data_IF_869139756124
#
_entry.id   IF_869139756124
#
_cell.length_a   1.000
_cell.length_b   1.000
_cell.length_c   1.000
_cell.angle_alpha   90.00
_cell.angle_beta   90.00
_cell.angle_gamma   90.00
#
_symmetry.space_group_name_H-M   'P 1'
#
loop_
_entity.id
_entity.type
_entity.pdbx_description
1 polymer ?
#
# COMPACT_ATOMS: atom_id res chain seq x y z
N UNK A 1 12.44 19.18 6.88
CA UNK A 1 11.38 18.36 7.58
C UNK A 1 11.29 17.56 6.41
N UNK A 2 11.44 15.97 6.02
CA UNK A 2 10.88 14.94 5.18
C UNK A 2 9.72 14.21 5.35
N UNK A 3 9.26 14.03 3.97
CA UNK A 3 8.24 13.23 3.74
C UNK A 3 8.83 11.57 3.85
N UNK A 4 8.14 10.60 4.59
CA UNK A 4 8.55 8.95 3.83
C UNK A 4 7.43 8.05 3.48
N UNK A 5 7.56 7.83 2.19
CA UNK A 5 5.75 7.58 1.48
C UNK A 5 5.61 6.34 1.90
N UNK A 6 6.47 5.37 2.21
CA UNK A 6 6.14 3.68 2.63
C UNK A 6 7.05 3.53 3.72
N UNK A 7 6.40 3.30 4.45
CA UNK A 7 7.09 2.76 5.99
C UNK A 7 5.74 1.58 6.36
N UNK A 8 6.37 0.93 7.34
CA UNK A 8 5.47 0.15 7.96
C UNK A 8 5.71 0.46 9.50
N UNK A 9 4.69 1.26 10.17
CA UNK A 9 5.26 1.17 11.45
C UNK A 9 4.79 0.40 12.28
N UNK A 10 4.42 -1.13 12.55
CA UNK A 10 4.18 -1.89 12.69
C UNK A 10 5.21 -2.97 13.05
N UNK A 11 6.13 -2.89 12.32
CA UNK A 11 7.64 -3.28 12.55
C UNK A 11 8.94 -3.16 13.20
N UNK A 12 8.29 -1.39 13.27
CA UNK A 12 8.98 -0.44 14.27
C UNK A 12 9.22 -1.01 15.49
N UNK A 13 9.88 -0.50 16.57
CA UNK A 13 10.47 0.08 17.56
C UNK A 13 9.64 1.37 18.05
N UNK A 14 9.42 1.98 19.06
CA UNK A 14 9.45 3.50 19.62
C UNK A 14 10.62 3.99 19.39
N UNK A 15 11.98 3.53 19.38
CA UNK A 15 13.18 3.45 19.92
C UNK A 15 13.51 4.30 17.68
N UNK A 16 13.11 3.52 17.03
CA UNK A 16 13.42 3.53 15.25
C UNK A 16 12.58 4.98 14.88
N UNK A 17 11.54 4.49 15.76
CA UNK A 17 10.43 5.71 15.42
C UNK A 17 10.96 6.82 15.57
N UNK A 18 11.61 7.26 17.25
CA UNK A 18 11.79 8.19 17.72
C UNK A 18 13.31 8.76 16.73
N UNK A 19 14.50 7.86 16.00
CA UNK A 19 15.39 7.98 15.39
C UNK A 19 14.89 8.64 13.67
N UNK A 20 13.67 8.26 13.14
CA UNK A 20 13.13 9.25 12.51
C UNK A 20 13.05 10.57 12.51
N UNK A 21 12.49 11.09 13.75
CA UNK A 21 12.38 12.04 14.36
C UNK A 21 13.76 13.15 14.44
N UNK A 22 14.68 12.14 15.04
CA UNK A 22 15.60 13.24 15.14
C UNK A 22 16.09 13.58 14.20
N UNK A 23 16.20 12.81 12.96
CA UNK A 23 16.71 12.92 11.32
C UNK A 23 15.68 13.45 10.29
N UNK A 24 14.79 14.10 11.02
CA UNK A 24 13.92 14.95 10.35
C UNK A 24 12.74 14.87 9.63
N UNK A 25 12.76 13.56 9.77
CA UNK A 25 11.76 12.47 9.36
C UNK A 25 10.58 12.49 10.21
N UNK A 26 9.34 14.04 9.70
CA UNK A 26 8.49 14.18 10.48
C UNK A 26 7.26 13.51 10.06
N UNK A 27 7.02 13.59 9.30
CA UNK A 27 5.81 12.79 7.97
C UNK A 27 6.26 11.08 7.69
N UNK A 28 5.07 10.37 7.88
CA UNK A 28 5.26 9.04 7.28
C UNK A 28 4.38 8.88 6.23
N UNK A 29 3.77 7.72 5.94
CA UNK A 29 2.80 7.06 5.18
C UNK A 29 3.32 5.71 5.94
N UNK A 30 2.05 5.55 7.11
CA UNK A 30 2.17 3.65 6.90
C UNK A 30 1.37 2.51 6.30
N UNK A 31 1.92 2.12 6.00
CA UNK A 31 0.92 1.43 4.83
C UNK A 31 0.57 -0.58 5.50
N UNK A 32 -0.52 -0.81 5.24
CA UNK A 32 -1.17 -1.91 6.20
C UNK A 32 -0.18 -3.19 5.46
N UNK A 33 0.20 -4.34 6.21
CA UNK A 33 1.18 -5.32 5.87
C UNK A 33 0.87 -6.60 7.53
N UNK A 34 0.66 -7.90 6.85
CA UNK A 34 0.42 -8.57 7.86
C UNK A 34 1.54 -9.76 7.40
N UNK A 35 2.59 -10.10 8.51
CA UNK A 35 3.65 -10.67 7.93
C UNK A 35 3.24 -12.64 7.80
N UNK A 36 2.31 -12.91 7.72
CA UNK A 36 1.93 -14.09 7.43
C UNK A 36 0.29 -13.97 6.64
N UNK A 37 -0.22 -15.18 6.04
CA UNK A 37 -1.35 -15.10 5.10
C UNK A 37 -2.27 -15.60 6.23
N UNK A 38 -3.47 -14.33 6.53
CA UNK A 38 -4.59 -14.58 7.45
C UNK A 38 -5.40 -15.51 7.28
N UNK A 39 -5.84 -16.36 8.08
CA UNK A 39 -6.69 -17.29 8.48
C UNK A 39 -8.06 -17.02 8.32
N UNK A 40 -8.43 -15.86 8.56
CA UNK A 40 -9.96 -15.43 8.53
C UNK A 40 -9.70 -13.95 7.79
N UNK A 41 -10.34 -13.24 7.05
CA UNK A 41 -10.49 -11.85 6.59
C UNK A 41 -10.92 -10.85 7.67
N UNK A 42 -11.48 -11.35 8.79
CA UNK A 42 -11.65 -10.16 9.86
C UNK A 42 -10.40 -9.76 10.23
N UNK A 43 -9.37 -10.76 9.91
CA UNK A 43 -7.85 -10.38 10.77
C UNK A 43 -7.39 -9.43 10.17
N UNK A 44 -7.90 -9.01 8.73
CA UNK A 44 -7.45 -7.72 8.36
C UNK A 44 -7.93 -6.81 8.54
N UNK A 45 -9.42 -6.77 9.25
CA UNK A 45 -10.28 -5.83 9.26
C UNK A 45 -9.63 -5.12 10.98
N UNK A 46 -9.21 -6.16 11.65
CA UNK A 46 -8.22 -5.56 13.15
C UNK A 46 -7.25 -4.79 12.58
N UNK A 47 -6.35 -5.81 12.21
CA UNK A 47 -4.67 -4.90 11.27
C UNK A 47 -5.02 -3.12 11.07
N UNK A 48 -6.47 -3.24 10.18
CA UNK A 48 -6.46 -1.79 9.67
C UNK A 48 -7.07 -0.93 10.95
N UNK A 49 -7.76 -1.43 12.08
CA UNK A 49 -8.33 -0.41 13.46
C UNK A 49 -7.41 -0.09 14.24
N UNK A 50 -6.20 -1.36 14.11
CA UNK A 50 -5.00 -0.83 14.91
C UNK A 50 -4.25 0.11 13.99
N UNK A 51 -3.81 0.24 12.75
CA UNK A 51 -3.15 0.95 12.05
C UNK A 51 -3.94 2.39 11.78
N UNK A 52 -5.21 2.12 12.15
CA UNK A 52 -5.52 3.86 12.17
C UNK A 52 -5.91 4.46 13.54
N UNK A 53 -6.63 3.48 14.30
CA UNK A 53 -6.97 3.94 15.69
C UNK A 53 -5.41 3.97 16.84
N UNK A 54 -4.86 3.30 16.47
CA UNK A 54 -3.24 3.22 17.65
C UNK A 54 -1.94 3.52 17.01
N UNK A 55 -1.61 3.00 15.83
CA UNK A 55 -0.39 3.41 15.28
C UNK A 55 -0.20 5.22 15.31
N UNK A 56 -1.26 5.91 14.19
CA UNK A 56 -0.87 7.20 14.44
C UNK A 56 -0.60 8.12 15.47
N UNK A 57 -1.03 7.73 16.68
CA UNK A 57 -1.06 7.95 18.62
C UNK A 57 0.66 7.60 18.79
N UNK A 58 0.62 6.14 18.42
CA UNK A 58 2.31 5.88 18.94
C UNK A 58 3.23 6.57 18.36
N UNK A 59 3.11 6.52 16.67
CA UNK A 59 4.13 7.92 16.14
C UNK A 59 3.70 9.04 16.40
N UNK A 60 2.95 9.87 17.04
CA UNK A 60 2.85 11.23 17.21
C UNK A 60 3.83 11.02 18.56
N UNK A 61 3.28 9.80 19.73
CA UNK A 61 4.58 10.23 20.94
C UNK A 61 5.72 9.92 20.45
N UNK A 62 6.23 9.66 19.75
CA UNK A 62 7.62 9.73 19.39
C UNK A 62 7.82 10.84 18.60
N UNK A 63 7.53 11.62 17.94
CA UNK A 63 7.23 13.20 17.31
C UNK A 63 7.23 12.50 15.97
N UNK A 64 6.12 11.90 15.25
CA UNK A 64 6.62 11.62 13.69
C UNK A 64 5.18 11.36 13.67
N UNK A 65 4.26 12.76 12.75
CA UNK A 65 2.94 12.10 12.27
C UNK A 65 2.90 11.06 11.15
N UNK A 66 2.08 10.22 11.58
CA UNK A 66 2.00 9.26 10.74
C UNK A 66 0.44 9.13 9.71
N UNK A 67 0.47 9.07 8.20
CA UNK A 67 -0.87 9.00 7.97
C UNK A 67 -1.34 7.52 6.99
N UNK A 68 -2.09 6.74 7.77
CA UNK A 68 -2.35 5.05 7.50
C UNK A 68 -3.07 4.75 6.31
N UNK A 69 -2.33 4.22 5.54
CA UNK A 69 -2.92 3.82 4.36
C UNK A 69 -3.37 2.28 4.44
N UNK A 70 -4.41 1.34 4.21
CA UNK A 70 -4.92 0.21 4.52
C UNK A 70 -4.99 -0.38 2.93
N UNK A 71 -5.15 -1.97 2.99
CA UNK A 71 -4.93 -2.75 1.89
C UNK A 71 -4.86 -3.91 2.49
N UNK A 72 -5.18 -4.81 0.57
CA UNK A 72 -4.58 -6.01 0.96
C UNK A 72 -3.61 -6.53 0.14
N UNK A 73 -2.45 -6.71 0.62
CA UNK A 73 -0.73 -7.15 0.03
C UNK A 73 -0.89 -8.20 -0.77
N UNK A 74 -0.24 -8.91 -1.88
CA UNK A 74 -0.65 -9.78 -2.39
C UNK A 74 -0.41 -10.92 -1.36
N UNK A 75 0.89 -11.09 -1.00
CA UNK A 75 1.08 -11.87 -0.09
C UNK A 75 0.38 -12.11 1.00
N UNK A 76 -0.50 -11.95 1.27
CA UNK A 76 -1.61 -11.81 2.48
C UNK A 76 -2.93 -11.45 2.05
N UNK A 77 -3.23 -12.24 1.00
CA UNK A 77 -4.59 -11.94 0.47
C UNK A 77 -5.33 -13.22 1.62
N UNK A 78 -6.24 -13.02 2.24
CA UNK A 78 -6.85 -13.52 3.33
C UNK A 78 -8.38 -14.65 2.49
N UNK A 79 -8.38 -15.48 3.06
CA UNK A 79 -9.77 -16.55 2.62
C UNK A 79 -10.95 -15.53 2.42
N UNK A 80 -11.45 -15.51 1.25
CA UNK A 80 -12.75 -14.39 1.61
C UNK A 80 -12.75 -12.76 1.76
N UNK A 81 -11.59 -12.52 1.00
CA UNK A 81 -11.17 -11.36 0.88
C UNK A 81 -12.23 -10.20 0.74
N UNK A 82 -13.44 -10.64 -0.09
CA UNK A 82 -14.39 -9.55 -0.46
C UNK A 82 -15.08 -8.78 1.21
N UNK A 83 -15.02 -9.94 2.22
CA UNK A 83 -15.37 -9.04 3.23
C UNK A 83 -14.49 -8.12 3.76
N UNK A 84 -13.29 -8.17 2.87
CA UNK A 84 -12.54 -6.75 4.30
C UNK A 84 -12.69 -5.65 2.77
N UNK A 85 -13.05 -6.25 1.21
CA UNK A 85 -13.27 -5.24 0.46
C UNK A 85 -14.75 -4.46 0.82
N UNK A 86 -15.62 -5.10 1.50
CA UNK A 86 -16.75 -4.51 1.74
C UNK A 86 -16.11 -3.83 3.40
N UNK A 87 -15.65 -3.88 3.83
CA UNK A 87 -15.42 -3.38 5.28
C UNK A 87 -14.32 -1.48 4.44
N UNK A 88 -13.88 -2.15 3.75
CA UNK A 88 -12.98 -0.65 2.64
C UNK A 88 -14.07 0.23 2.23
N UNK A 89 -15.31 -0.97 1.50
CA UNK A 89 -15.83 0.84 1.14
C UNK A 89 -16.88 1.02 1.74
N UNK A 90 -17.15 0.80 3.13
CA UNK A 90 -18.06 1.44 3.99
C UNK A 90 -16.97 2.89 5.28
N UNK A 91 -16.07 2.30 4.78
CA UNK A 91 -15.21 3.11 5.67
C UNK A 91 -14.57 4.77 4.72
N UNK A 92 -13.21 5.40 5.76
CA UNK A 92 -13.11 6.83 4.77
C UNK A 92 -11.72 6.92 5.37
N UNK A 93 -11.16 6.46 4.74
CA UNK A 93 -9.56 6.39 4.02
C UNK A 93 -8.74 7.31 3.62
N UNK A 94 -7.84 7.69 4.01
CA UNK A 94 -6.64 8.48 3.21
C UNK A 94 -6.09 8.07 2.00
N UNK A 95 -5.82 7.06 2.10
CA UNK A 95 -5.41 6.28 0.73
C UNK A 95 -5.14 4.51 0.98
N UNK A 96 -5.40 3.63 -0.46
CA UNK A 96 -4.86 1.98 -0.28
C UNK A 96 -3.57 2.26 -0.36
N UNK A 97 -2.79 1.39 0.43
CA UNK A 97 -1.28 1.19 0.63
C UNK A 97 -1.26 -0.27 0.52
N UNK A 98 0.28 -0.98 -0.09
CA UNK A 98 0.39 -1.76 0.01
C UNK A 98 -0.28 -3.06 -0.51
N UNK A 99 -1.03 -2.55 -1.96
CA UNK A 99 -1.62 -3.44 -2.65
C UNK A 99 -0.55 -3.77 -3.65
N UNK A 100 -0.50 -4.74 -5.09
CA UNK A 100 -0.04 -5.24 -5.99
C UNK A 100 0.38 -6.29 -6.45
N UNK A 101 0.63 -6.66 -6.97
CA UNK A 101 1.45 -8.57 -7.32
C UNK A 101 2.63 -8.91 -6.83
N UNK A 102 2.66 -10.17 -6.86
CA UNK A 102 4.22 -10.55 -6.09
C UNK A 102 4.24 -11.91 -7.18
N UNK A 103 3.86 -12.79 -7.54
CA UNK A 103 3.71 -13.82 -8.25
C UNK A 103 2.85 -14.00 -9.63
N UNK A 104 2.01 -12.71 -9.82
CA UNK A 104 1.14 -12.31 -11.05
C UNK A 104 0.30 -13.94 -11.00
N UNK A 105 -0.05 -13.81 -9.67
CA UNK A 105 -1.35 -15.31 -10.43
C UNK A 105 -2.53 -14.50 -10.15
N UNK A 106 -3.72 -15.32 -10.90
CA UNK A 106 -5.12 -15.03 -11.38
C UNK A 106 -5.71 -14.28 -9.81
N UNK A 107 -5.20 -15.10 -8.77
CA UNK A 107 -5.89 -14.53 -7.18
C UNK A 107 -5.60 -13.39 -6.99
N UNK A 108 -4.07 -12.82 -6.93
CA UNK A 108 -3.68 -11.69 -7.04
C UNK A 108 -3.46 -10.61 -8.32
N UNK A 109 -4.09 -10.90 -9.22
CA UNK A 109 -4.45 -10.01 -10.48
C UNK A 109 -6.15 -9.56 -9.81
N UNK A 110 -7.04 -10.79 -9.36
CA UNK A 110 -8.70 -10.44 -9.15
C UNK A 110 -8.40 -9.21 -8.03
N UNK A 111 -7.74 -9.69 -6.92
CA UNK A 111 -7.78 -8.58 -5.66
C UNK A 111 -7.28 -7.58 -5.80
N UNK A 112 -5.92 -7.02 -6.69
CA UNK A 112 -5.54 -6.23 -7.27
C UNK A 112 -6.55 -5.08 -7.86
N UNK A 113 -7.24 -5.61 -9.23
CA UNK A 113 -8.17 -5.48 -9.78
C UNK A 113 -9.52 -4.54 -8.72
N UNK A 114 -9.68 -5.53 -7.88
CA UNK A 114 -11.02 -4.83 -7.35
C UNK A 114 -10.63 -4.04 -6.28
N UNK A 115 -9.58 -4.16 -5.48
CA UNK A 115 -9.13 -2.88 -5.02
C UNK A 115 -9.08 -1.48 -5.50
N UNK A 116 -8.32 -1.52 -6.71
CA UNK A 116 -8.27 -0.37 -7.96
C UNK A 116 -9.36 0.13 -8.26
N UNK A 117 -10.29 -0.71 -8.57
CA UNK A 117 -11.73 -0.35 -9.21
C UNK A 117 -12.71 0.46 -7.77
N UNK A 118 -12.58 -0.02 -6.41
CA UNK A 118 -12.90 0.41 -5.08
C UNK A 118 -12.09 2.05 -5.32
N UNK A 119 -10.98 1.75 -5.00
CA UNK A 119 -10.06 3.14 -4.98
C UNK A 119 -10.62 4.43 -6.14
N UNK A 120 -10.99 3.95 -7.33
CA UNK A 120 -11.12 4.65 -8.91
C UNK A 120 -12.36 4.98 -8.26
N UNK A 121 -13.51 4.43 -7.46
CA UNK A 121 -14.85 4.94 -7.38
C UNK A 121 -15.22 5.87 -6.07
N UNK A 122 -14.22 5.39 -5.39
CA UNK A 122 -13.83 6.16 -4.00
C UNK A 122 -12.98 7.72 -4.10
N UNK A 123 -12.27 7.90 -5.10
CA UNK A 123 -11.76 9.03 -5.45
C UNK A 123 -10.13 8.72 -4.53
N UNK A 124 -9.70 7.69 -4.17
CA UNK A 124 -8.43 7.61 -3.01
C UNK A 124 -7.27 6.93 -3.68
N UNK A 125 -6.14 7.69 -3.32
CA UNK A 125 -5.00 7.22 -3.95
C UNK A 125 -4.08 6.18 -3.60
N UNK A 126 -3.46 5.21 -4.68
CA UNK A 126 -2.92 4.06 -4.03
C UNK A 126 -1.43 3.99 -3.99
N UNK A 127 -0.81 3.30 -3.01
CA UNK A 127 0.54 2.99 -3.22
C UNK A 127 0.59 1.29 -4.02
N UNK A 128 0.98 1.23 -4.91
CA UNK A 128 1.13 -0.07 -5.42
C UNK A 128 2.66 -0.93 -5.64
N UNK A 129 2.17 -1.52 -4.69
CA UNK A 129 3.78 -2.70 -4.48
C UNK A 129 4.22 -3.13 -5.91
N UNK A 130 5.79 -3.19 -6.50
CA UNK A 130 5.98 -4.03 -7.29
C UNK A 130 6.96 -5.17 -6.36
N UNK A 131 6.69 -6.06 -6.61
CA UNK A 131 8.09 -7.16 -5.98
C UNK A 131 8.86 -7.04 -6.45
N UNK A 132 10.30 -8.35 -5.12
CA UNK A 132 11.73 -8.11 -5.52
C UNK A 132 12.04 -8.65 -6.90
N UNK A 133 11.31 -10.09 -6.78
CA UNK A 133 10.98 -11.38 -7.78
C UNK A 133 10.38 -10.84 -9.23
N UNK A 134 10.77 -11.41 -10.65
CA UNK A 134 10.30 -11.04 -11.42
C UNK A 134 9.46 -9.76 -11.65
N UNK A 135 10.26 -8.85 -10.96
CA UNK A 135 9.93 -7.31 -10.86
C UNK A 135 9.52 -6.67 -12.27
N UNK A 136 10.16 -6.51 -13.19
CA UNK A 136 9.51 -6.77 -14.88
C UNK A 136 8.13 -6.89 -15.13
N UNK A 137 7.97 -8.07 -15.32
CA UNK A 137 6.87 -8.61 -15.57
C UNK A 137 5.57 -8.73 -14.65
N UNK A 138 5.94 -8.28 -13.63
CA UNK A 138 4.57 -7.84 -12.76
C UNK A 138 4.51 -6.72 -12.89
N UNK A 139 5.39 -5.36 -12.91
CA UNK A 139 5.30 -4.40 -13.40
C UNK A 139 4.67 -3.96 -14.36
N UNK A 140 5.48 -4.81 -15.91
CA UNK A 140 3.49 -4.54 -16.79
C UNK A 140 2.53 -5.17 -16.35
N UNK A 141 2.08 -6.00 -16.00
CA UNK A 141 1.32 -6.42 -15.89
C UNK A 141 0.49 -5.28 -14.92
N UNK A 142 0.69 -4.77 -13.72
CA UNK A 142 0.19 -3.89 -12.58
C UNK A 142 -0.24 -2.41 -13.75
N UNK A 143 0.68 -2.01 -14.98
CA UNK A 143 0.30 -0.93 -15.71
C UNK A 143 -0.53 -1.46 -16.52
N UNK A 144 -0.90 -2.49 -17.19
CA UNK A 144 -1.42 -2.92 -18.40
C UNK A 144 -3.25 -2.76 -17.25
N UNK A 145 -3.78 -3.21 -15.79
CA UNK A 145 -4.62 -3.55 -15.23
C UNK A 145 -5.14 -1.82 -15.41
N UNK A 146 -3.88 -1.23 -14.64
CA UNK A 146 -3.93 0.13 -13.99
C UNK A 146 -4.85 0.98 -15.34
N UNK A 147 -4.13 0.76 -16.96
CA UNK A 147 -4.63 1.29 -18.29
C UNK A 147 -6.02 0.55 -18.67
N UNK A 148 -6.29 -1.08 -18.51
CA UNK A 148 -7.51 -1.20 -18.60
C UNK A 148 -8.58 -0.85 -18.11
N UNK A 149 -8.32 -0.35 -16.81
CA UNK A 149 -9.29 0.44 -15.50
C UNK A 149 -9.00 2.29 -15.89
N UNK A 150 -8.47 2.10 -16.90
CA UNK A 150 -8.53 3.68 -16.97
C UNK A 150 -8.03 4.79 -15.79
N UNK A 151 -7.61 4.24 -14.87
CA UNK A 151 -7.07 4.62 -13.61
C UNK A 151 -6.27 6.04 -13.47
N UNK A 152 -7.06 6.66 -13.02
CA UNK A 152 -6.61 8.54 -12.60
C UNK A 152 -5.33 8.57 -12.79
N UNK A 153 -3.50 8.55 -13.44
CA UNK A 153 -2.69 9.30 -13.06
C UNK A 153 -2.06 9.75 -11.93
N UNK A 154 -2.87 11.08 -11.71
CA UNK A 154 -2.60 11.54 -10.18
C UNK A 154 -2.84 10.67 -8.92
N UNK A 155 -3.62 9.80 -8.89
CA UNK A 155 -3.94 8.69 -7.67
C UNK A 155 -3.14 7.15 -7.97
N UNK A 156 -2.12 6.68 -8.06
CA UNK A 156 -1.67 6.00 -8.46
C UNK A 156 0.36 6.28 -8.46
N UNK A 157 1.02 5.58 -7.28
CA UNK A 157 2.02 5.53 -7.01
C UNK A 157 2.20 3.97 -7.44
N UNK A 158 3.42 3.72 -8.75
CA UNK A 158 4.08 2.75 -8.64
C UNK A 158 5.08 2.07 -8.04
N UNK A 159 5.16 1.64 -6.95
CA UNK A 159 6.38 2.16 -5.74
C UNK A 159 7.24 0.90 -5.90
N UNK A 160 8.69 1.03 -5.24
CA UNK A 160 9.95 0.54 -5.64
C UNK A 160 10.32 -0.26 -6.56
N UNK A 161 9.90 1.30 -7.54
CA UNK A 161 10.75 1.28 -8.36
C UNK A 161 12.61 1.02 -8.78
N UNK A 162 13.03 0.06 -9.45
CA UNK A 162 14.57 0.19 -9.61
C UNK A 162 15.21 0.63 -11.21
N UNK A 163 16.19 -0.01 -11.11
CA UNK A 163 16.86 0.67 -12.47
C UNK A 163 16.43 -0.28 -13.84
N UNK A 164 15.83 -1.00 -13.34
CA UNK A 164 15.40 -2.34 -14.54
C UNK A 164 13.74 -1.92 -14.54
N UNK A 165 13.14 -1.19 -14.08
CA UNK A 165 11.54 -0.64 -14.43
C UNK A 165 11.18 0.54 -14.75
N UNK A 166 12.49 1.53 -14.44
CA UNK A 166 11.80 2.93 -14.57
C UNK A 166 11.50 3.30 -15.29
N UNK A 167 12.68 3.05 -16.52
CA UNK A 167 11.84 3.50 -18.26
C UNK A 167 10.32 3.17 -18.35
N UNK A 168 9.91 1.77 -17.81
CA UNK A 168 8.77 1.25 -17.97
C UNK A 168 7.60 2.17 -17.56
N UNK A 169 7.83 2.43 -16.03
CA UNK A 169 7.27 3.58 -15.15
C UNK A 169 6.96 4.93 -15.80
N UNK A 170 8.34 5.33 -16.39
CA UNK A 170 8.86 6.49 -16.41
C UNK A 170 7.37 7.01 -18.22
N UNK A 171 7.54 5.98 -18.77
CA UNK A 171 6.84 6.25 -20.13
C UNK A 171 4.99 6.23 -19.71
N UNK A 172 5.23 5.68 -18.44
CA UNK A 172 3.51 6.34 -18.30
C UNK A 172 3.23 7.61 -16.97
N UNK A 173 1.90 8.01 -17.31
CA UNK A 173 1.78 9.12 -16.31
C UNK A 173 1.47 9.17 -14.63
N UNK A 174 1.95 7.62 -14.34
CA UNK A 174 1.88 7.54 -12.97
C UNK A 174 2.39 8.29 -12.18
N UNK A 175 2.48 8.27 -10.80
CA UNK A 175 3.61 8.64 -9.72
C UNK A 175 4.84 7.46 -9.85
N UNK A 176 6.14 7.41 -9.36
CA UNK A 176 7.05 6.81 -9.46
C UNK A 176 7.91 6.86 -7.88
N UNK A 177 7.50 5.87 -7.29
CA UNK A 177 7.69 5.15 -5.95
C UNK A 177 9.23 4.82 -5.92
N UNK A 178 10.28 5.60 -5.14
CA UNK A 178 11.85 5.01 -5.16
C UNK A 178 11.95 5.09 -3.64
N UNK A 179 11.55 3.53 -2.83
CA UNK A 179 12.02 3.44 -1.64
C UNK A 179 12.50 2.17 -1.41
#
# INVERSE_FOLDING_TARGET
MYFDSHLHSEGLGFSELKKLAENQIKDICSLAFFPVKPRYPQTMIDVFRKLVEFEPMRCKAAGVRMYPAVGIHPRCIPPDYKIVLKYLEEGEWIAFGEIGLELVTDEEIEVLRSQLELAKKLDIPCIIHTPRGEKVRATMKTIEILNTLEFPPQLAVIDHVNFETIDMVFETEYWIGLT
#
